data_IF_786506953754
#
_entry.id   IF_786506953754
#
_cell.length_a   1.000
_cell.length_b   1.000
_cell.length_c   1.000
_cell.angle_alpha   90.00
_cell.angle_beta   90.00
_cell.angle_gamma   90.00
#
_symmetry.space_group_name_H-M   'P 1'
#
loop_
_entity.id
_entity.type
_entity.pdbx_description
1 polymer ?
#
# COMPACT_ATOMS: atom_id res chain seq x y z
N UNK A 1 9.59 -7.60 6.02
CA UNK A 1 8.72 -6.25 5.81
C UNK A 1 7.32 -6.55 7.52
N UNK A 2 6.86 -7.91 7.81
CA UNK A 2 6.34 -7.75 8.50
C UNK A 2 6.49 -7.67 10.34
N UNK A 3 7.77 -7.92 10.24
CA UNK A 3 8.87 -6.98 12.15
C UNK A 3 9.08 -5.63 11.51
N UNK A 4 8.59 -5.08 10.92
CA UNK A 4 8.79 -3.57 10.94
C UNK A 4 8.12 -2.92 9.42
N UNK A 5 6.76 -2.86 9.57
CA UNK A 5 5.92 -2.61 8.59
C UNK A 5 6.03 -0.92 7.96
N UNK A 6 6.10 -0.24 9.19
CA UNK A 6 6.55 1.46 8.77
C UNK A 6 8.33 1.56 8.51
N UNK A 7 8.14 1.59 7.00
CA UNK A 7 9.63 1.35 6.06
C UNK A 7 9.56 3.04 5.38
N UNK A 8 9.95 4.13 5.93
CA UNK A 8 10.48 5.38 5.53
C UNK A 8 10.71 5.32 4.19
N UNK A 9 11.65 4.60 3.37
CA UNK A 9 11.64 4.68 2.15
C UNK A 9 10.65 4.03 1.39
N UNK A 10 9.67 3.54 1.91
CA UNK A 10 8.48 2.82 0.91
C UNK A 10 7.12 3.64 1.21
N UNK A 11 6.90 5.13 1.99
CA UNK A 11 5.99 5.65 2.12
C UNK A 11 5.58 6.06 1.20
N UNK A 12 4.39 6.52 0.85
CA UNK A 12 3.42 6.40 -0.30
C UNK A 12 3.04 7.97 0.23
N UNK A 13 2.78 9.23 -0.83
CA UNK A 13 2.75 10.56 -0.76
C UNK A 13 0.87 10.96 -1.28
N UNK A 14 0.70 11.83 -0.66
CA UNK A 14 -0.62 12.59 -1.52
C UNK A 14 -1.82 11.84 -0.61
N UNK A 15 -3.11 11.17 -1.60
CA UNK A 15 -4.19 10.35 -1.24
C UNK A 15 -3.59 9.15 -0.19
N UNK A 16 -2.58 8.60 -0.55
CA UNK A 16 -1.98 7.59 0.01
C UNK A 16 -1.01 7.46 1.03
N UNK A 17 -1.02 8.77 2.05
CA UNK A 17 -0.38 9.07 3.00
C UNK A 17 -1.26 8.24 4.37
N UNK A 18 0.64 7.30 4.83
CA UNK A 18 0.32 6.51 5.69
C UNK A 18 0.14 5.17 5.38
N UNK A 19 0.30 4.54 3.65
CA UNK A 19 0.35 3.44 3.37
C UNK A 19 1.81 3.32 2.74
N UNK A 20 2.16 2.38 2.34
CA UNK A 20 3.56 2.00 2.22
C UNK A 20 3.41 0.66 0.95
N UNK A 21 4.74 1.09 0.14
CA UNK A 21 4.51 0.10 -0.89
C UNK A 21 5.74 -1.05 -0.54
N UNK A 22 5.35 -2.37 -1.23
CA UNK A 22 6.19 -3.04 -1.64
C UNK A 22 6.73 -3.56 -3.18
N UNK A 23 8.25 -3.56 -3.77
CA UNK A 23 8.06 -3.83 -5.16
C UNK A 23 8.35 -5.43 -5.28
N UNK A 24 7.82 -5.66 -6.42
CA UNK A 24 8.12 -7.14 -6.56
C UNK A 24 8.42 -7.41 -7.94
N UNK A 25 9.68 -6.61 -7.85
CA UNK A 25 10.20 -6.57 -9.09
C UNK A 25 10.62 -7.57 -9.97
N UNK A 26 10.53 -8.71 -9.76
CA UNK A 26 11.09 -9.82 -10.52
C UNK A 26 9.92 -10.15 -11.35
N UNK A 27 8.80 -9.75 -11.42
CA UNK A 27 7.28 -10.03 -11.85
C UNK A 27 6.86 -8.44 -12.56
N UNK A 28 7.09 -7.26 -12.30
CA UNK A 28 6.66 -6.42 -12.61
C UNK A 28 5.72 -5.58 -11.60
N UNK A 29 5.25 -6.06 -10.61
CA UNK A 29 4.26 -5.58 -9.46
C UNK A 29 4.45 -4.45 -8.41
N UNK A 30 3.14 -4.50 -7.89
CA UNK A 30 3.76 -3.42 -6.77
C UNK A 30 2.51 -4.03 -5.74
N UNK A 31 2.51 -4.00 -4.30
CA UNK A 31 1.74 -4.38 -3.52
C UNK A 31 1.77 -3.26 -2.40
N UNK A 32 0.63 -2.40 -2.60
CA UNK A 32 0.17 -1.20 -1.24
C UNK A 32 -0.48 -1.59 -0.30
N UNK A 33 0.19 -1.44 0.77
CA UNK A 33 -0.67 -1.75 2.02
C UNK A 33 -0.56 -0.86 3.40
N UNK A 34 -1.32 -0.46 4.13
CA UNK A 34 -1.31 0.45 5.70
C UNK A 34 -1.30 -0.92 6.69
N UNK A 35 -0.58 -0.02 7.59
CA UNK A 35 -0.55 -0.50 8.98
C UNK A 35 -1.99 0.02 10.09
N UNK A 36 -2.49 -0.65 10.64
CA UNK A 36 -3.55 -0.34 11.69
C UNK A 36 -2.98 -0.46 13.28
N UNK A 37 -2.34 0.45 13.79
CA UNK A 37 -1.29 0.37 14.44
C UNK A 37 -2.02 -0.45 15.86
N UNK A 38 -3.25 0.32 15.89
CA UNK A 38 -4.95 0.42 16.96
C UNK A 38 -4.95 -1.44 16.89
N UNK A 39 -4.84 -2.19 15.75
CA UNK A 39 -5.25 -3.61 15.58
C UNK A 39 -3.72 -4.61 15.25
N UNK A 40 -2.74 -3.90 15.56
CA UNK A 40 -1.56 -4.69 15.16
C UNK A 40 -1.39 -5.40 13.78
N UNK A 41 -2.46 -4.68 12.88
CA UNK A 41 -2.78 -5.41 11.38
C UNK A 41 -2.48 -4.72 10.38
N UNK A 42 -1.83 -5.81 9.34
CA UNK A 42 -1.00 -4.88 8.58
C UNK A 42 -2.26 -5.40 6.90
N UNK A 43 -2.97 -4.24 6.41
CA UNK A 43 -4.27 -4.53 5.49
C UNK A 43 -3.54 -4.15 4.13
N UNK A 44 -3.50 -5.21 2.98
CA UNK A 44 -3.62 -5.05 1.83
C UNK A 44 -4.35 -4.37 1.22
N UNK A 45 -4.05 -3.31 0.37
CA UNK A 45 -5.22 -2.36 -0.48
C UNK A 45 -4.56 -2.79 -1.73
N UNK A 46 -4.16 -3.02 -2.39
CA UNK A 46 -3.89 -3.53 -3.94
C UNK A 46 -2.52 -4.40 -4.24
N UNK A 47 -2.67 -4.89 -4.75
CA UNK A 47 -1.76 -6.26 -5.79
C UNK A 47 -1.86 -6.05 -7.21
N UNK A 48 -0.93 -4.79 -8.09
CA UNK A 48 -0.76 -4.77 -9.45
C UNK A 48 0.44 -4.30 -10.05
N UNK A 49 0.58 -4.51 -11.51
CA UNK A 49 1.31 -4.06 -12.56
C UNK A 49 1.77 -3.02 -12.20
N UNK A 50 3.11 -2.01 -12.43
CA UNK A 50 3.89 -1.32 -12.24
C UNK A 50 3.27 -0.01 -13.06
N UNK A 51 2.34 -0.60 -14.40
CA UNK A 51 1.92 0.18 -15.30
C UNK A 51 0.75 1.32 -14.96
N UNK A 52 1.11 2.13 -15.95
CA UNK A 52 -0.34 3.30 -15.60
C UNK A 52 -0.50 3.64 -14.22
N UNK A 53 0.05 3.80 -13.23
CA UNK A 53 -0.52 4.09 -11.68
C UNK A 53 -1.54 3.18 -11.09
N UNK A 54 -2.25 2.36 -12.10
CA UNK A 54 -3.20 1.64 -11.56
C UNK A 54 -3.09 0.99 -10.23
N UNK A 55 -2.45 0.44 -10.01
CA UNK A 55 -2.24 -0.51 -8.57
C UNK A 55 -2.66 1.10 -7.22
N UNK A 56 -2.25 1.78 -7.52
CA UNK A 56 -2.31 2.96 -6.72
C UNK A 56 -3.79 3.86 -6.57
N UNK A 57 -3.82 3.61 -7.73
CA UNK A 57 -5.60 4.26 -7.84
C UNK A 57 -6.35 3.47 -7.24
N UNK A 58 -6.46 1.81 -7.49
CA UNK A 58 -7.37 1.29 -6.80
C UNK A 58 -6.45 1.16 -5.29
N UNK A 59 -5.75 1.09 -4.63
CA UNK A 59 -5.21 1.25 -3.16
C UNK A 59 -6.38 2.66 -2.94
N UNK A 60 -6.21 3.66 -3.69
CA UNK A 60 -6.97 4.97 -3.01
C UNK A 60 -8.20 4.76 -2.89
N UNK A 61 -9.07 3.75 -3.73
CA UNK A 61 -10.61 3.75 -3.93
C UNK A 61 -10.84 2.49 -2.80
N UNK A 62 -10.20 1.93 -2.49
CA UNK A 62 -10.59 0.84 -0.98
C UNK A 62 -9.91 1.74 0.24
N UNK A 63 -9.35 2.44 0.47
CA UNK A 63 -9.10 3.39 1.45
C UNK A 63 -10.51 4.40 1.60
N UNK A 64 -10.53 5.19 0.56
CA UNK A 64 -12.16 5.44 0.83
C UNK A 64 -13.06 5.10 1.13
N UNK A 65 -13.19 3.51 0.91
CA UNK A 65 -14.54 2.53 1.08
C UNK A 65 -14.27 1.87 2.54
N UNK A 66 -12.78 2.18 3.50
CA UNK A 66 -12.78 1.75 4.26
C UNK A 66 -12.86 2.69 5.33
N UNK A 67 -12.97 3.89 5.15
CA UNK A 67 -13.12 4.95 5.53
C UNK A 67 -14.64 6.14 6.06
N UNK A 68 -15.62 5.07 5.05
CA UNK A 68 -17.26 5.38 5.52
C UNK A 68 -17.68 4.46 6.36
#
# INVERSE_FOLDING_TARGET
RLNNPHVPGSALREGLKGCYKIKLTRIGYRLVYIVQDDTLTVLVLSVGKRENSEVYREALKRLMRSDS
#
